data_IF_046966274569
#
_entry.id   IF_046966274569
#
_cell.length_a   1.000
_cell.length_b   1.000
_cell.length_c   1.000
_cell.angle_alpha   90.00
_cell.angle_beta   90.00
_cell.angle_gamma   90.00
#
_symmetry.space_group_name_H-M   'P 1'
#
loop_
_entity.id
_entity.type
_entity.pdbx_description
1 polymer ?
#
# COMPACT_ATOMS: atom_id res chain seq x y z
N UNK A 1 15.14 54.96 21.27
CA UNK A 1 14.24 54.21 20.88
C UNK A 1 15.11 53.33 19.54
N UNK A 2 15.02 51.90 19.94
CA UNK A 2 15.69 50.71 19.20
C UNK A 2 14.42 49.86 19.17
N UNK A 3 14.44 50.11 17.81
CA UNK A 3 13.18 48.72 16.88
C UNK A 3 14.06 47.62 16.68
N UNK A 4 13.61 46.55 17.02
CA UNK A 4 14.30 45.41 16.99
C UNK A 4 14.14 45.01 15.32
N UNK A 5 14.75 44.23 14.69
CA UNK A 5 15.13 43.48 13.79
C UNK A 5 15.62 42.60 14.09
N UNK A 6 14.91 41.79 14.58
CA UNK A 6 15.31 40.36 14.75
C UNK A 6 13.74 39.71 13.72
N UNK A 7 14.47 38.64 13.09
CA UNK A 7 13.53 37.06 12.40
C UNK A 7 12.97 37.21 10.91
N UNK A 8 13.99 36.99 9.93
CA UNK A 8 13.98 37.21 8.61
C UNK A 8 14.61 36.17 8.16
N UNK A 9 16.05 35.37 8.83
CA UNK A 9 16.84 34.55 8.28
C UNK A 9 16.37 33.05 8.82
N UNK A 10 15.62 32.97 9.47
CA UNK A 10 15.16 31.29 10.39
C UNK A 10 13.75 30.92 9.38
N UNK A 11 12.79 31.83 9.38
CA UNK A 11 11.85 31.53 8.47
C UNK A 11 12.11 30.83 7.02
N UNK A 12 13.41 31.44 6.59
CA UNK A 12 13.59 31.13 4.90
C UNK A 12 14.54 29.83 4.92
N UNK A 13 15.25 29.28 6.01
CA UNK A 13 15.72 28.07 6.21
C UNK A 13 14.93 26.92 6.03
N UNK A 14 14.37 27.34 7.50
CA UNK A 14 13.02 25.93 7.44
C UNK A 14 12.46 25.37 6.49
N UNK A 15 11.49 26.73 5.12
CA UNK A 15 11.15 26.55 4.30
C UNK A 15 11.70 25.45 3.37
N UNK A 16 12.99 26.05 3.40
CA UNK A 16 14.45 25.01 2.51
C UNK A 16 14.09 23.58 2.49
N UNK A 17 14.23 23.58 3.63
CA UNK A 17 14.76 22.18 4.48
C UNK A 17 13.35 21.14 4.41
N UNK A 18 11.59 21.70 4.77
CA UNK A 18 11.01 21.25 4.15
C UNK A 18 10.61 20.78 3.02
N UNK A 19 10.67 21.92 1.72
CA UNK A 19 11.12 21.78 0.59
C UNK A 19 11.69 20.30 -0.34
N UNK A 20 12.74 20.45 0.60
CA UNK A 20 14.26 19.49 0.29
C UNK A 20 13.38 18.00 0.90
N UNK A 21 13.09 17.99 1.84
CA UNK A 21 12.61 16.93 2.59
C UNK A 21 11.56 16.36 1.84
N UNK A 22 10.43 17.40 1.08
CA UNK A 22 9.45 16.68 -0.02
C UNK A 22 10.23 16.12 -1.06
N UNK A 23 10.61 17.15 -1.98
CA UNK A 23 11.35 16.62 -2.92
C UNK A 23 12.01 15.01 -2.75
N UNK A 24 12.62 15.09 -1.71
CA UNK A 24 13.54 13.40 -1.54
C UNK A 24 12.63 12.49 -1.10
N UNK A 25 11.46 12.77 -0.51
CA UNK A 25 10.33 12.21 -0.31
C UNK A 25 9.76 11.94 -1.48
N UNK A 26 9.43 12.32 -2.31
CA UNK A 26 8.58 12.02 -3.76
C UNK A 26 9.71 11.19 -4.39
N UNK A 27 10.89 11.63 -4.65
CA UNK A 27 11.86 10.60 -5.32
C UNK A 27 12.06 9.41 -5.01
N UNK A 28 12.03 9.34 -3.63
CA UNK A 28 11.92 7.82 -2.85
C UNK A 28 10.56 6.99 -3.17
N UNK A 29 9.52 7.67 -2.95
CA UNK A 29 8.53 7.17 -3.86
C UNK A 29 8.41 6.50 -4.98
N UNK A 30 8.77 6.99 -6.04
CA UNK A 30 8.88 6.83 -7.08
C UNK A 30 9.70 5.97 -7.35
N UNK A 31 10.88 5.49 -6.84
CA UNK A 31 11.94 4.71 -6.93
C UNK A 31 11.40 3.19 -6.25
N UNK A 32 10.54 3.32 -5.14
CA UNK A 32 9.65 2.27 -4.71
C UNK A 32 8.38 1.87 -5.63
N UNK A 33 7.72 2.50 -6.10
CA UNK A 33 6.80 2.61 -7.17
C UNK A 33 7.46 1.81 -8.31
N UNK A 34 8.58 2.29 -9.31
CA UNK A 34 9.43 1.93 -10.01
C UNK A 34 9.41 0.52 -9.58
N UNK A 35 10.29 0.18 -8.79
CA UNK A 35 10.49 -1.10 -8.08
C UNK A 35 9.63 -2.51 -7.97
N UNK A 36 8.20 -2.09 -7.76
CA UNK A 36 6.65 -3.13 -7.64
C UNK A 36 6.59 -2.82 -9.22
N UNK A 37 6.49 -2.04 -10.33
CA UNK A 37 5.94 -1.75 -11.05
C UNK A 37 6.87 -2.84 -12.40
N UNK A 38 7.92 -2.67 -11.88
CA UNK A 38 8.95 -3.71 -12.55
C UNK A 38 8.94 -5.07 -11.91
N UNK A 39 8.58 -5.27 -10.78
CA UNK A 39 8.24 -7.10 -10.35
C UNK A 39 7.33 -7.53 -10.55
N UNK A 40 5.91 -6.35 -10.75
CA UNK A 40 4.54 -7.09 -11.37
C UNK A 40 4.28 -7.07 -12.75
N UNK A 41 5.38 -6.58 -13.56
CA UNK A 41 5.40 -6.54 -15.50
C UNK A 41 5.71 -8.21 -16.12
N UNK A 42 5.95 -9.47 -15.06
CA UNK A 42 6.39 -10.35 -14.93
C UNK A 42 5.30 -11.14 -14.94
N UNK A 43 4.68 -12.28 -15.59
CA UNK A 43 3.30 -13.24 -14.89
C UNK A 43 2.77 -13.76 -13.90
N UNK A 44 4.34 -14.44 -13.61
CA UNK A 44 4.66 -15.74 -12.75
C UNK A 44 4.35 -14.73 -11.03
N UNK A 45 5.63 -13.61 -11.38
CA UNK A 45 5.60 -12.82 -9.87
C UNK A 45 4.05 -12.76 -9.41
N UNK A 46 2.88 -11.73 -11.03
CA UNK A 46 1.74 -11.43 -10.36
C UNK A 46 0.63 -13.10 -9.53
N UNK A 47 1.02 -13.78 -10.51
CA UNK A 47 0.20 -15.33 -10.01
C UNK A 47 0.51 -15.95 -8.71
N UNK A 48 2.18 -15.59 -8.20
CA UNK A 48 2.80 -16.07 -6.79
C UNK A 48 1.87 -14.59 -5.89
N UNK A 49 1.94 -13.82 -6.46
CA UNK A 49 1.69 -12.87 -5.30
C UNK A 49 -0.20 -13.50 -5.11
N UNK A 50 -1.25 -13.68 -6.27
CA UNK A 50 -2.61 -14.04 -6.04
C UNK A 50 -2.69 -15.29 -5.31
N UNK A 51 -1.52 -16.48 -5.27
CA UNK A 51 -1.26 -17.30 -4.35
C UNK A 51 -0.89 -17.10 -2.77
N UNK A 52 -0.52 -15.92 -2.54
CA UNK A 52 -0.10 -15.67 -1.58
C UNK A 52 -1.24 -14.88 -1.02
N UNK A 53 -2.02 -14.13 -1.56
CA UNK A 53 -3.19 -13.44 -0.86
C UNK A 53 -4.31 -13.88 -0.13
N UNK A 54 -4.19 -15.24 -0.42
CA UNK A 54 -5.19 -16.59 -0.09
C UNK A 54 -4.55 -17.17 1.18
N UNK A 55 -3.35 -16.94 1.62
CA UNK A 55 -2.09 -17.24 2.90
C UNK A 55 -0.87 -17.60 2.69
N UNK A 56 -0.51 -17.70 3.55
CA UNK A 56 0.87 -18.00 3.39
C UNK A 56 1.22 -19.06 2.92
N UNK A 57 2.07 -19.37 2.10
CA UNK A 57 2.54 -20.67 1.20
C UNK A 57 4.28 -21.13 1.59
N UNK A 58 4.53 -22.27 1.35
CA UNK A 58 6.05 -22.70 0.86
C UNK A 58 6.03 -22.58 -0.05
N UNK A 59 7.69 -22.39 -0.52
CA UNK A 59 8.39 -22.56 -1.66
C UNK A 59 7.84 -23.74 -2.86
N UNK A 60 7.69 -24.71 -2.02
CA UNK A 60 7.38 -25.98 -2.56
C UNK A 60 5.86 -26.05 -3.34
N UNK A 61 4.86 -25.19 -2.04
CA UNK A 61 3.64 -24.98 -2.80
C UNK A 61 3.45 -24.06 -3.91
N UNK A 62 4.41 -23.24 -3.81
CA UNK A 62 4.55 -22.18 -4.77
C UNK A 62 5.30 -22.86 -6.21
N UNK A 63 5.93 -23.36 -6.16
CA UNK A 63 6.88 -24.00 -7.54
C UNK A 63 5.42 -24.85 -7.87
N UNK A 64 4.93 -25.78 -7.46
CA UNK A 64 3.72 -26.96 -8.10
C UNK A 64 3.23 -26.40 -8.98
N UNK A 65 2.16 -25.21 -9.30
CA UNK A 65 1.46 -25.22 -10.13
C UNK A 65 2.11 -24.43 -11.63
N UNK A 66 3.54 -24.01 -11.18
CA UNK A 66 4.14 -23.47 -12.63
C UNK A 66 4.69 -24.36 -13.16
N UNK A 67 5.21 -25.64 -12.97
CA UNK A 67 6.06 -26.71 -13.40
C UNK A 67 7.58 -26.23 -13.13
N UNK A 68 7.74 -25.40 -12.57
CA UNK A 68 9.10 -24.97 -12.90
C UNK A 68 10.26 -24.76 -11.42
N UNK A 69 11.53 -25.07 -11.82
CA UNK A 69 12.73 -25.46 -10.80
C UNK A 69 12.21 -24.47 -9.11
N UNK A 70 12.81 -25.52 -8.54
CA UNK A 70 12.42 -24.80 -7.42
C UNK A 70 13.65 -23.33 -6.96
N UNK A 71 14.49 -23.50 -7.77
CA UNK A 71 15.49 -22.00 -7.85
C UNK A 71 15.07 -21.40 -8.99
N UNK A 72 13.70 -21.60 -9.82
CA UNK A 72 13.59 -20.78 -10.24
C UNK A 72 12.50 -19.81 -9.91
N UNK A 73 11.73 -20.48 -9.07
CA UNK A 73 10.51 -19.64 -8.34
C UNK A 73 11.53 -19.01 -7.49
N UNK A 74 12.76 -19.57 -6.47
CA UNK A 74 13.49 -18.23 -5.82
C UNK A 74 13.57 -17.60 -5.82
N UNK A 75 14.00 -17.47 -7.46
CA UNK A 75 13.96 -16.13 -8.06
C UNK A 75 12.88 -15.17 -8.08
N UNK A 76 11.96 -15.68 -8.64
CA UNK A 76 10.85 -14.60 -8.64
C UNK A 76 10.16 -14.34 -7.11
N UNK A 77 10.73 -14.96 -6.10
CA UNK A 77 10.23 -14.44 -4.33
C UNK A 77 11.51 -13.61 -4.20
N UNK A 78 12.49 -13.70 -4.66
CA UNK A 78 13.53 -12.54 -4.29
C UNK A 78 13.30 -11.67 -5.19
N UNK A 79 12.96 -11.63 -5.94
CA UNK A 79 12.59 -10.19 -6.82
C UNK A 79 10.95 -9.28 -6.42
N UNK A 80 10.17 -10.21 -5.62
CA UNK A 80 9.10 -9.89 -4.78
C UNK A 80 9.11 -8.79 -3.32
N UNK A 81 10.52 -9.98 -2.55
CA UNK A 81 10.86 -9.55 -1.58
C UNK A 81 11.77 -8.56 -1.53
N UNK A 82 12.38 -8.19 -2.25
CA UNK A 82 13.60 -6.76 -2.56
C UNK A 82 12.57 -5.74 -3.24
N UNK A 83 11.49 -5.68 -3.58
CA UNK A 83 10.75 -4.38 -3.83
C UNK A 83 9.69 -3.90 -2.45
N UNK A 84 9.47 -5.28 -1.75
CA UNK A 84 8.84 -5.27 -0.34
C UNK A 84 7.53 -5.65 -0.46
N UNK A 85 6.84 -6.49 -1.67
CA UNK A 85 5.73 -7.16 -1.18
C UNK A 85 5.42 -8.00 -1.00
N UNK A 86 6.58 -8.88 -0.37
CA UNK A 86 6.53 -10.22 0.12
C UNK A 86 7.58 -10.62 1.48
N UNK A 87 7.41 -11.10 2.15
CA UNK A 87 8.37 -11.81 3.54
C UNK A 87 8.31 -13.16 3.55
N UNK A 88 9.36 -13.60 3.49
CA UNK A 88 9.86 -14.92 3.53
C UNK A 88 10.52 -15.80 4.90
N UNK A 89 10.48 -16.27 5.71
CA UNK A 89 10.98 -16.94 6.88
C UNK A 89 10.89 -18.21 6.72
N UNK A 90 12.27 -18.69 7.13
CA UNK A 90 12.96 -19.91 6.72
C UNK A 90 12.69 -20.51 8.62
N UNK A 91 11.86 -21.58 8.37
CA UNK A 91 12.11 -22.64 9.87
C UNK A 91 12.94 -23.78 9.63
N UNK A 92 14.24 -24.15 10.03
CA UNK A 92 14.74 -25.36 9.48
C UNK A 92 15.08 -25.53 8.00
N UNK A 93 14.26 -26.43 7.15
CA UNK A 93 14.44 -26.86 5.59
C UNK A 93 13.44 -26.39 4.74
N UNK A 94 12.38 -26.04 5.82
CA UNK A 94 10.99 -25.25 4.97
C UNK A 94 11.16 -23.49 4.91
N UNK A 95 11.05 -23.12 4.12
CA UNK A 95 11.09 -21.40 3.64
C UNK A 95 8.91 -21.00 3.46
N UNK A 96 8.50 -20.49 4.06
CA UNK A 96 7.49 -19.99 4.00
C UNK A 96 7.26 -18.31 3.37
N UNK A 97 6.53 -18.31 2.58
CA UNK A 97 6.29 -16.84 2.34
C UNK A 97 5.28 -16.45 2.66
N UNK A 98 4.83 -14.92 2.83
CA UNK A 98 3.40 -14.18 2.53
C UNK A 98 3.62 -13.03 2.35
N UNK A 99 2.83 -12.28 2.17
CA UNK A 99 2.17 -11.12 1.84
C UNK A 99 2.84 -10.05 2.92
N UNK A 100 3.65 -8.86 2.63
CA UNK A 100 3.88 -7.81 3.61
C UNK A 100 2.82 -6.99 3.62
N UNK A 101 1.99 -6.93 4.39
CA UNK A 101 1.08 -6.24 4.94
C UNK A 101 1.83 -4.14 4.25
N UNK A 102 0.94 -3.82 3.61
CA UNK A 102 1.36 -2.88 3.01
C UNK A 102 2.22 -2.24 2.21
N UNK A 103 2.88 -3.17 1.43
CA UNK A 103 3.65 -3.22 0.48
C UNK A 103 3.38 -3.31 -0.64
N UNK A 104 1.84 -2.87 -1.17
CA UNK A 104 1.10 -2.81 -1.96
C UNK A 104 1.09 -0.89 -2.00
N UNK A 105 0.95 -0.44 -0.76
CA UNK A 105 0.11 0.95 -0.65
C UNK A 105 1.19 2.10 -1.56
N UNK A 106 2.57 2.15 -1.46
CA UNK A 106 3.02 3.26 -2.07
C UNK A 106 2.12 3.34 -3.89
N UNK A 107 1.88 1.99 -4.57
CA UNK A 107 1.48 2.18 -5.70
C UNK A 107 -0.13 2.54 -5.41
N UNK A 108 -0.45 2.10 -4.51
CA UNK A 108 -2.10 2.48 -4.59
C UNK A 108 -2.61 3.94 -4.38
N UNK A 109 -1.74 4.58 -3.63
CA UNK A 109 -1.50 5.94 -3.33
C UNK A 109 -0.72 6.64 -4.41
N UNK A 110 -0.24 6.36 -5.48
CA UNK A 110 0.04 6.68 -6.17
C UNK A 110 -1.27 7.00 -7.61
N UNK A 111 -1.72 6.01 -7.73
CA UNK A 111 -2.62 5.74 -8.64
C UNK A 111 -3.73 6.76 -7.67
N UNK A 112 -3.89 6.57 -6.68
CA UNK A 112 -5.48 7.17 -6.20
C UNK A 112 -5.23 8.66 -6.44
N UNK A 113 -3.83 9.41 -6.73
CA UNK A 113 -3.60 11.04 -6.56
C UNK A 113 -3.88 11.17 -8.33
N UNK A 114 -3.47 9.94 -9.04
CA UNK A 114 -4.27 10.46 -10.51
C UNK A 114 -5.61 10.49 -10.81
N UNK A 115 -6.48 9.67 -10.01
CA UNK A 115 -8.21 9.76 -10.31
C UNK A 115 -8.40 10.86 -10.39
N UNK A 116 -8.89 11.20 -11.83
CA UNK A 116 -10.27 12.27 -11.94
C UNK A 116 -10.66 12.96 -10.30
N UNK A 117 -11.19 14.21 -10.57
CA UNK A 117 -11.48 14.68 -9.43
C UNK A 117 -13.03 14.29 -9.27
N UNK A 118 -13.66 14.20 -10.72
CA UNK A 118 -15.22 13.36 -10.21
C UNK A 118 -15.31 11.93 -9.81
N UNK A 119 -14.24 11.22 -9.80
CA UNK A 119 -14.55 9.57 -9.27
C UNK A 119 -14.05 9.58 -8.21
N UNK A 120 -13.07 10.42 -7.64
CA UNK A 120 -13.13 10.81 -6.00
C UNK A 120 -14.24 11.55 -5.14
N UNK A 121 -15.21 12.39 -6.01
CA UNK A 121 -15.96 12.47 -5.53
C UNK A 121 -17.60 11.90 -5.59
N UNK A 122 -17.35 11.13 -6.73
CA UNK A 122 -18.05 9.68 -6.29
C UNK A 122 -18.62 8.76 -5.16
N UNK A 123 -16.88 8.42 -5.44
CA UNK A 123 -16.14 7.47 -4.06
C UNK A 123 -16.52 8.03 -2.72
N UNK A 124 -16.37 9.55 -2.75
CA UNK A 124 -16.85 10.45 -1.04
C UNK A 124 -18.91 10.45 -1.15
N UNK A 125 -18.88 10.55 -2.35
CA UNK A 125 -20.56 10.61 -2.04
C UNK A 125 -21.45 8.94 -1.77
N UNK A 126 -20.32 7.76 -2.39
CA UNK A 126 -20.93 6.31 -1.71
C UNK A 126 -20.81 6.31 -0.15
N UNK A 127 -19.47 6.53 0.08
CA UNK A 127 -19.20 6.75 1.66
C UNK A 127 -20.69 7.59 2.38
N UNK A 128 -20.79 8.46 1.97
CA UNK A 128 -21.74 9.25 2.80
C UNK A 128 -23.12 8.84 2.86
N UNK A 129 -23.63 8.61 1.51
CA UNK A 129 -24.54 7.24 1.59
C UNK A 129 -25.10 6.28 2.31
N UNK A 130 -23.85 5.45 2.69
CA UNK A 130 -23.52 4.18 3.20
C UNK A 130 -23.83 4.52 4.50
N UNK A 131 -22.94 5.65 5.31
CA UNK A 131 -23.29 6.55 6.52
C UNK A 131 -24.57 6.87 6.63
N UNK A 132 -25.12 7.14 5.58
CA UNK A 132 -26.43 7.50 5.92
C UNK A 132 -27.84 6.42 6.18
N UNK A 133 -27.50 5.45 5.33
CA UNK A 133 -28.25 4.20 5.54
C UNK A 133 -27.82 3.75 6.66
N UNK A 134 -26.70 2.90 7.27
CA UNK A 134 -26.27 2.77 8.80
C UNK A 134 -27.32 3.90 10.05
N UNK A 135 -27.04 4.92 9.74
CA UNK A 135 -27.97 5.67 10.90
C UNK A 135 -29.28 5.58 10.65
N UNK A 136 -30.15 5.32 9.51
CA UNK A 136 -31.59 5.54 9.11
C UNK A 136 -31.95 4.01 10.11
N UNK A 137 -31.31 2.83 9.67
CA UNK A 137 -31.51 1.72 10.49
C UNK A 137 -31.38 2.03 12.03
N UNK A 138 -30.44 2.23 12.51
CA UNK A 138 -29.93 1.87 14.20
C UNK A 138 -31.34 2.82 14.54
N UNK A 139 -32.04 4.16 14.07
CA UNK A 139 -33.09 4.60 14.23
C UNK A 139 -34.54 3.99 14.39
N UNK A 140 -34.38 2.86 13.58
CA UNK A 140 -35.69 2.52 13.07
C UNK A 140 -35.68 1.15 14.20
N UNK A 141 -34.36 0.84 14.85
CA UNK A 141 -34.26 -0.44 15.70
C UNK A 141 -34.59 0.15 17.01
N UNK A 142 -34.10 1.54 17.51
CA UNK A 142 -34.29 2.13 18.77
C UNK A 142 -35.96 2.15 18.76
N UNK A 143 -36.53 2.10 17.61
CA UNK A 143 -37.82 2.66 17.59
C UNK A 143 -39.16 1.81 17.52
N UNK A 144 -38.81 0.86 17.24
CA UNK A 144 -38.77 -0.71 17.44
C UNK A 144 -39.17 -1.22 19.45
N UNK A 145 -37.92 -1.18 19.48
CA UNK A 145 -37.49 -1.14 21.25
C UNK A 145 -38.57 -0.52 22.26
N UNK A 146 -38.29 0.56 21.83
CA UNK A 146 -39.69 1.56 22.75
C UNK A 146 -41.36 0.96 22.41
N UNK A 147 -41.35 0.62 22.01
CA UNK A 147 -43.29 0.00 21.91
C UNK A 147 -43.43 -1.16 22.71
N UNK A 148 -42.08 -1.82 22.90
CA UNK A 148 -42.65 -3.03 23.37
C UNK A 148 -42.44 -3.03 24.71
#
# INVERSE_FOLDING_TARGET
>A
MAIARRSSKHFSVDLTIEAIGAILKSMLNYSEIDSILRALVEPTRRQILERLSRGPATVSQLAEPFGMTFAAVLQHLQALEACGLIRSEKIGRVRTCRIEPGGLAPLADWIAERRIPAERNLDRLGEILAEADQTTSTLQDKHKEEQK
#
